data_IF_437239136474
#
_entry.id   IF_437239136474
#
_cell.length_a   1.000
_cell.length_b   1.000
_cell.length_c   1.000
_cell.angle_alpha   90.00
_cell.angle_beta   90.00
_cell.angle_gamma   90.00
#
_symmetry.space_group_name_H-M   'P 1'
#
loop_
_entity.id
_entity.type
_entity.pdbx_description
1 polymer ?
#
# COMPACT_ATOMS: atom_id res chain seq x y z
N UNK A 1 21.29 -7.79 -14.76
CA UNK A 1 21.00 -6.62 -15.19
C UNK A 1 21.13 -4.90 -13.90
N UNK A 2 21.47 -4.24 -14.33
CA UNK A 2 21.46 -3.20 -13.53
C UNK A 2 20.15 -3.01 -13.13
N UNK A 3 19.71 -2.88 -11.64
CA UNK A 3 18.52 -2.04 -11.39
C UNK A 3 18.30 -0.26 -11.54
N UNK A 4 17.51 -0.03 -12.38
CA UNK A 4 16.99 0.63 -12.28
C UNK A 4 16.68 1.78 -11.07
N UNK A 5 17.40 2.53 -10.51
CA UNK A 5 17.09 3.52 -9.35
C UNK A 5 15.94 4.16 -9.81
N UNK A 6 16.01 4.68 -10.79
CA UNK A 6 14.62 5.74 -11.41
C UNK A 6 13.21 4.41 -11.00
N UNK A 7 13.30 3.82 -11.53
CA UNK A 7 11.85 3.02 -11.36
C UNK A 7 11.85 2.54 -10.21
N UNK A 8 12.53 2.41 -9.45
CA UNK A 8 12.54 1.89 -7.91
C UNK A 8 12.08 3.03 -7.32
N UNK A 9 12.29 4.33 -7.56
CA UNK A 9 12.08 6.08 -6.70
C UNK A 9 10.78 6.26 -6.97
N UNK A 10 10.39 5.76 -8.06
CA UNK A 10 9.26 6.15 -8.93
C UNK A 10 8.09 5.12 -8.57
N UNK A 11 8.19 4.20 -8.03
CA UNK A 11 7.42 3.02 -7.40
C UNK A 11 7.40 3.77 -5.89
N UNK A 12 8.09 3.48 -4.94
CA UNK A 12 8.79 4.16 -4.14
C UNK A 12 7.60 5.59 -3.77
N UNK A 13 7.60 6.55 -4.60
CA UNK A 13 6.76 7.47 -4.45
C UNK A 13 5.19 7.06 -4.64
N UNK A 14 5.54 6.28 -5.05
CA UNK A 14 3.94 5.70 -5.69
C UNK A 14 3.18 5.22 -4.34
N UNK A 15 3.77 4.21 -4.13
CA UNK A 15 3.78 3.66 -2.12
C UNK A 15 3.52 4.24 -1.76
N UNK A 16 4.13 5.79 -1.57
CA UNK A 16 3.94 6.60 0.41
C UNK A 16 2.80 7.32 -0.79
N UNK A 17 2.50 7.84 -1.91
CA UNK A 17 1.05 8.49 -1.95
C UNK A 17 -0.38 7.85 -1.70
N UNK A 18 -0.06 6.18 -2.19
CA UNK A 18 -0.95 5.23 -1.99
C UNK A 18 -1.37 4.70 -0.16
N UNK A 19 -0.60 4.58 0.50
CA UNK A 19 -0.31 4.78 1.80
C UNK A 19 -1.44 5.82 2.63
N UNK A 20 -1.34 7.12 2.20
CA UNK A 20 -1.65 8.31 2.86
C UNK A 20 -3.44 8.18 2.11
N UNK A 21 -3.27 7.91 1.03
CA UNK A 21 -4.70 7.77 0.33
C UNK A 21 -5.78 6.98 1.68
N UNK A 22 -5.46 5.58 1.54
CA UNK A 22 -5.56 4.31 2.13
C UNK A 22 -5.72 4.97 3.54
N UNK A 23 -4.96 5.23 4.14
CA UNK A 23 -5.10 5.71 5.88
C UNK A 23 -6.03 6.89 5.56
N UNK A 24 -6.10 7.92 4.85
CA UNK A 24 -7.36 9.13 4.74
C UNK A 24 -8.40 8.25 4.88
N UNK A 25 -8.81 7.15 3.89
CA UNK A 25 -10.22 6.58 3.39
C UNK A 25 -10.63 5.92 4.90
N UNK A 26 -9.63 5.24 5.62
CA UNK A 26 -9.80 4.32 6.70
C UNK A 26 -10.35 5.31 7.80
N UNK A 27 -9.40 6.69 7.83
CA UNK A 27 -9.86 7.21 8.87
C UNK A 27 -11.53 7.87 8.69
N UNK A 28 -12.08 7.92 7.38
CA UNK A 28 -13.33 8.61 6.90
C UNK A 28 -14.18 7.46 7.60
N UNK A 29 -13.86 6.10 8.03
CA UNK A 29 -14.41 5.18 8.73
C UNK A 29 -14.04 4.82 9.78
N UNK A 30 -12.96 5.06 10.74
CA UNK A 30 -12.75 4.88 11.95
C UNK A 30 -11.44 6.06 12.44
N UNK A 31 -12.32 7.15 12.74
CA UNK A 31 -11.15 8.29 13.24
C UNK A 31 -9.61 8.08 13.40
N UNK A 32 -9.65 7.21 14.25
CA UNK A 32 -8.57 6.94 15.45
C UNK A 32 -6.97 6.02 14.70
N UNK A 33 -7.51 5.56 13.80
CA UNK A 33 -6.48 4.69 12.55
C UNK A 33 -5.55 5.37 12.61
N UNK A 34 -4.04 4.46 12.90
CA UNK A 34 -2.56 4.74 12.53
C UNK A 34 -2.45 3.81 11.65
N UNK A 35 -0.99 4.52 11.08
CA UNK A 35 -0.41 4.04 10.07
C UNK A 35 -0.25 2.43 10.48
N UNK A 36 0.04 1.63 11.14
CA UNK A 36 0.73 0.69 11.80
C UNK A 36 -0.89 -0.07 11.93
N UNK A 37 -1.82 0.24 11.91
CA UNK A 37 -3.38 -0.31 12.21
C UNK A 37 -3.47 -0.42 10.85
N UNK A 38 -3.29 -0.22 9.33
CA UNK A 38 -3.54 -0.42 8.11
C UNK A 38 -2.97 -1.14 7.51
N UNK A 39 -2.00 -1.69 8.43
CA UNK A 39 -0.52 -3.07 8.28
C UNK A 39 -1.34 -4.14 8.45
N UNK A 40 -2.40 -4.22 9.22
CA UNK A 40 -3.37 -4.83 9.19
C UNK A 40 -4.85 -5.08 9.30
N UNK A 41 -5.28 -4.39 7.90
CA UNK A 41 -6.93 -3.85 7.99
C UNK A 41 -7.84 -5.20 8.31
N UNK A 42 -7.57 -6.42 8.24
CA UNK A 42 -8.77 -7.20 9.28
C UNK A 42 -8.86 -7.20 10.20
N UNK A 43 -8.37 -6.87 11.10
CA UNK A 43 -8.25 -6.38 12.62
C UNK A 43 -9.20 -5.44 12.31
N UNK A 44 -10.23 -5.24 11.75
CA UNK A 44 -10.91 -3.81 11.70
C UNK A 44 -11.96 -4.27 10.48
N UNK A 45 -13.32 -4.62 11.55
CA UNK A 45 -14.14 -5.46 9.95
C UNK A 45 -15.11 -4.30 9.74
N UNK A 46 -15.19 -2.98 10.09
CA UNK A 46 -15.48 -2.01 8.94
C UNK A 46 -14.83 -1.62 8.09
N UNK A 47 -13.59 -1.85 7.89
CA UNK A 47 -12.76 -1.47 6.96
C UNK A 47 -12.87 -2.65 5.89
N UNK A 48 -13.00 -3.89 6.36
CA UNK A 48 -13.28 -4.92 5.83
C UNK A 48 -14.78 -4.86 4.78
N UNK A 49 -15.25 -4.12 5.22
CA UNK A 49 -17.03 -4.04 4.59
C UNK A 49 -16.94 -2.42 3.66
N UNK A 50 -16.18 -1.65 3.64
CA UNK A 50 -15.92 -0.95 3.02
C UNK A 50 -15.23 -1.14 1.57
N UNK A 51 -16.15 -1.00 0.37
CA UNK A 51 -15.69 -1.45 -1.17
C UNK A 51 -14.91 -0.70 -1.75
N UNK A 52 -14.39 0.76 -1.23
CA UNK A 52 -13.29 2.05 -1.86
C UNK A 52 -12.51 1.84 -1.05
N UNK A 53 -12.16 1.51 0.29
CA UNK A 53 -11.37 1.06 1.40
C UNK A 53 -10.43 -0.22 0.60
N UNK A 54 -11.13 -1.49 0.38
CA UNK A 54 -10.89 -2.56 -0.16
C UNK A 54 -10.26 -2.23 -1.56
N UNK A 55 -10.74 -1.50 -2.63
CA UNK A 55 -10.12 -1.11 -3.85
C UNK A 55 -8.78 -1.08 -3.73
N UNK A 56 -8.46 0.18 -2.78
CA UNK A 56 -7.38 0.91 -2.66
C UNK A 56 -6.12 0.40 -2.03
N UNK A 57 -6.53 -0.32 -1.42
CA UNK A 57 -5.74 -1.19 -0.45
C UNK A 57 -5.53 -2.14 -1.20
N UNK A 58 -6.28 -2.58 -1.99
CA UNK A 58 -5.90 -3.73 -2.96
C UNK A 58 -4.79 -3.13 -4.72
N UNK A 59 -5.01 -1.86 -4.61
CA UNK A 59 -3.83 -1.44 -5.27
C UNK A 59 -2.56 -1.38 -4.34
N UNK A 60 -2.38 -1.25 -2.93
CA UNK A 60 -1.11 -0.49 -2.23
C UNK A 60 -0.77 -2.12 -2.41
N UNK A 61 -1.29 -3.12 -2.19
CA UNK A 61 -0.55 -4.50 -2.57
C UNK A 61 -0.19 -4.83 -2.92
N UNK A 62 -0.68 -4.04 -4.47
CA UNK A 62 -0.45 -4.68 -6.03
C UNK A 62 1.33 -3.93 -6.01
N UNK A 63 1.30 -2.39 -5.49
CA UNK A 63 2.51 -1.86 -5.83
C UNK A 63 4.00 -2.22 -4.78
N UNK A 64 3.51 -3.37 -4.05
CA UNK A 64 4.18 -4.00 -2.95
C UNK A 64 4.82 -5.09 -3.42
N UNK A 65 3.76 -5.73 -4.52
CA UNK A 65 3.99 -6.75 -4.85
C UNK A 65 5.59 -6.95 -5.83
N UNK A 66 4.98 -5.97 -7.14
CA UNK A 66 5.94 -5.35 -8.14
C UNK A 66 7.12 -4.60 -7.07
N UNK A 67 7.23 -3.96 -6.62
CA UNK A 67 8.68 -3.75 -6.28
C UNK A 67 9.21 -5.01 -5.15
N UNK A 68 8.69 -6.10 -4.33
CA UNK A 68 9.27 -6.89 -3.98
C UNK A 68 9.83 -7.92 -4.90
N UNK A 69 9.27 -7.97 -6.32
CA UNK A 69 9.43 -8.67 -7.03
C UNK A 69 10.68 -8.18 -8.15
N UNK A 70 10.67 -7.09 -8.36
CA UNK A 70 11.50 -6.54 -8.85
C UNK A 70 12.68 -6.54 -7.98
N UNK A 71 12.57 -6.15 -6.65
CA UNK A 71 13.89 -6.45 -5.93
C UNK A 71 14.67 -7.26 -5.69
N UNK A 72 13.63 -8.72 -5.98
CA UNK A 72 13.99 -10.04 -6.32
C UNK A 72 14.90 -10.10 -7.06
N UNK A 73 14.23 -9.93 -8.90
CA UNK A 73 14.74 -9.72 -9.90
C UNK A 73 15.95 -9.60 -10.27
N UNK A 74 16.71 -8.44 -9.37
CA UNK A 74 17.77 -7.32 -9.52
C UNK A 74 18.81 -7.62 -8.70
N UNK A 75 18.48 -8.25 -7.34
CA UNK A 75 19.24 -8.69 -6.49
C UNK A 75 20.52 -10.15 -6.94
N UNK A 76 20.16 -11.09 -8.49
CA UNK A 76 20.51 -11.85 -8.78
C UNK A 76 22.15 -11.23 -9.93
#
# INVERSE_FOLDING_TARGET
MSVDGSFLKMLDDMIDFQRQKVLKLSREIIPHLTPEDIRNPQDFPELERDTLFNYEDGILNGYLAVRSSYQTLFKE
#
